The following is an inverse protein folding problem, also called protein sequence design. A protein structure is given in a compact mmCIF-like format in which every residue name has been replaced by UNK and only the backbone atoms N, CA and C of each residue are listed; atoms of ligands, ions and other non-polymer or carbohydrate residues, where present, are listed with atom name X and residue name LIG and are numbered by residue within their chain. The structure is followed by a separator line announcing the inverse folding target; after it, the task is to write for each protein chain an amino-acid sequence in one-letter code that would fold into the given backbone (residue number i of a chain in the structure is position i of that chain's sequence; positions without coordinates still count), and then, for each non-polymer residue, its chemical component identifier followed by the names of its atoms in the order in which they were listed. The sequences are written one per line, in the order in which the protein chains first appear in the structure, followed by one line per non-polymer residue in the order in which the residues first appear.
data_IF_006981017793
#
_entry.id   IF_006981017793
#
_cell.length_a   1.000
_cell.length_b   1.000
_cell.length_c   1.000
_cell.angle_alpha   90.00
_cell.angle_beta   90.00
_cell.angle_gamma   90.00
#
_symmetry.space_group_name_H-M   'P 1'
#
loop_
_entity.id
_entity.type
_entity.pdbx_description
1 polymer ?
#
# COMPACT_ATOMS: atom_id res chain seq x y z
N UNK A 1 7.65 13.77 -40.21
CA UNK A 1 7.96 13.25 -39.05
C UNK A 1 6.87 11.92 -39.37
N UNK A 2 8.10 10.51 -39.85
CA UNK A 2 7.35 9.33 -39.75
C UNK A 2 6.79 8.74 -38.39
N UNK A 3 5.80 8.44 -38.14
CA UNK A 3 5.70 8.11 -36.80
C UNK A 3 5.78 6.23 -37.55
N UNK A 4 6.88 5.88 -36.22
CA UNK A 4 6.71 4.33 -36.15
C UNK A 4 6.37 3.77 -35.37
N UNK A 5 4.88 2.90 -35.23
CA UNK A 5 4.96 2.03 -34.39
C UNK A 5 5.08 0.60 -33.55
N UNK A 6 5.43 0.69 -32.62
CA UNK A 6 6.36 -0.56 -32.11
C UNK A 6 5.11 -1.14 -31.21
N UNK A 7 4.92 -2.61 -31.92
CA UNK A 7 4.15 -3.56 -31.08
C UNK A 7 4.84 -3.95 -29.72
N UNK A 8 4.42 -3.86 -28.80
CA UNK A 8 5.02 -4.35 -27.51
C UNK A 8 4.51 -5.55 -26.95
N UNK A 9 4.78 -6.53 -26.73
CA UNK A 9 3.52 -7.68 -25.93
C UNK A 9 3.67 -7.70 -23.99
N UNK A 10 2.49 -7.44 -23.66
CA UNK A 10 1.75 -7.57 -22.30
C UNK A 10 3.11 -7.71 -21.69
N UNK A 11 3.61 -8.65 -21.32
CA UNK A 11 5.28 -9.27 -20.79
C UNK A 11 6.42 -8.29 -20.83
N UNK A 12 6.21 -7.81 -22.12
CA UNK A 12 7.34 -6.75 -22.48
C UNK A 12 6.97 -5.44 -21.40
N UNK A 13 6.02 -4.78 -21.80
CA UNK A 13 5.20 -4.07 -21.38
C UNK A 13 5.31 -4.08 -19.81
N UNK A 14 5.04 -5.02 -18.82
CA UNK A 14 4.83 -5.25 -17.65
C UNK A 14 6.34 -5.09 -17.50
N UNK A 15 7.41 -5.47 -17.40
CA UNK A 15 9.15 -5.60 -17.69
C UNK A 15 9.38 -3.78 -17.56
N UNK A 16 9.17 -3.38 -18.60
CA UNK A 16 9.58 -1.78 -19.11
C UNK A 16 8.38 -0.73 -17.49
N UNK A 17 7.92 -1.68 -17.34
CA UNK A 17 6.80 -0.76 -15.88
C UNK A 17 7.63 -0.84 -14.67
N UNK A 18 7.98 -1.84 -14.54
CA UNK A 18 8.88 -2.72 -13.57
C UNK A 18 10.02 -1.75 -13.18
N UNK A 19 10.76 -1.33 -14.76
CA UNK A 19 12.44 -0.38 -14.79
C UNK A 19 11.87 0.90 -13.86
N UNK A 20 10.54 1.47 -14.55
CA UNK A 20 10.03 2.85 -13.67
C UNK A 20 10.78 3.83 -14.57
N UNK A 21 10.28 5.12 -14.76
CA UNK A 21 11.07 6.24 -15.05
C UNK A 21 10.13 6.12 -16.82
N UNK A 22 11.03 6.61 -17.27
CA UNK A 22 10.44 6.72 -19.21
C UNK A 22 10.00 5.51 -19.45
N UNK A 23 10.28 4.46 -19.22
CA UNK A 23 9.61 3.09 -19.66
C UNK A 23 8.79 2.91 -18.93
N UNK A 24 8.08 3.02 -17.86
CA UNK A 24 6.96 3.11 -17.06
C UNK A 24 5.80 3.85 -18.01
N UNK A 25 6.38 5.07 -18.68
CA UNK A 25 5.85 5.97 -19.41
C UNK A 25 5.22 5.14 -20.45
N UNK A 26 6.69 4.36 -21.41
CA UNK A 26 6.24 3.80 -22.85
C UNK A 26 5.33 2.65 -22.71
N UNK A 27 5.30 2.03 -20.89
CA UNK A 27 4.14 1.32 -21.04
C UNK A 27 2.86 1.49 -21.16
N UNK A 28 2.53 2.54 -20.06
CA UNK A 28 1.66 3.01 -19.79
C UNK A 28 0.59 3.36 -21.05
N UNK A 29 1.46 4.08 -22.30
CA UNK A 29 1.19 4.21 -23.90
C UNK A 29 0.18 3.32 -24.47
N UNK A 30 0.82 1.63 -24.04
CA UNK A 30 0.30 0.52 -24.90
C UNK A 30 -0.90 -0.06 -24.09
N UNK A 31 -0.77 0.09 -22.20
CA UNK A 31 -1.41 -0.94 -21.84
C UNK A 31 -2.11 -0.20 -20.56
N UNK A 32 -3.25 -0.47 -19.91
CA UNK A 32 -3.44 0.25 -18.53
C UNK A 32 -3.18 -0.57 -17.53
N UNK A 33 -2.55 0.50 -16.46
CA UNK A 33 -1.91 0.47 -15.40
C UNK A 33 -2.31 -1.15 -14.66
N UNK A 34 -3.63 -1.28 -14.53
CA UNK A 34 -4.19 -1.92 -13.98
C UNK A 34 -3.64 -3.57 -14.81
N UNK A 35 -3.65 -3.67 -16.24
CA UNK A 35 -3.03 -4.40 -17.10
C UNK A 35 -1.64 -4.99 -16.67
N UNK A 36 -0.49 -4.06 -15.94
CA UNK A 36 0.91 -3.80 -15.87
C UNK A 36 0.88 -4.17 -14.65
N UNK A 37 0.21 -4.05 -13.89
CA UNK A 37 0.31 -4.68 -12.05
C UNK A 37 -0.04 -6.14 -12.06
N UNK A 38 -1.27 -6.35 -12.52
CA UNK A 38 -2.24 -7.66 -12.77
C UNK A 38 -2.27 -8.40 -10.89
N UNK A 39 -1.77 -9.46 -11.05
CA UNK A 39 -1.96 -10.20 -9.50
C UNK A 39 -1.15 -9.73 -9.06
N UNK A 40 -0.13 -9.17 -9.11
CA UNK A 40 1.26 -9.04 -8.19
C UNK A 40 0.59 -7.64 -7.06
N UNK A 41 1.37 -7.92 -5.30
CA UNK A 41 0.93 -7.03 -4.77
C UNK A 41 1.93 -5.56 -4.69
N UNK A 42 0.67 -4.42 -4.53
CA UNK A 42 1.21 -2.87 -4.97
C UNK A 42 2.49 -2.57 -3.89
N UNK A 43 3.16 -2.14 -4.67
CA UNK A 43 4.14 -1.19 -3.62
C UNK A 43 3.92 0.20 -3.52
N UNK A 44 3.03 0.61 -4.07
CA UNK A 44 2.50 2.33 -4.03
C UNK A 44 0.99 2.31 -3.56
N UNK A 45 0.60 2.96 -3.02
CA UNK A 45 -0.66 3.93 -2.92
C UNK A 45 -1.50 4.14 -4.24
N UNK A 46 -0.66 4.04 -5.08
CA UNK A 46 -1.40 4.25 -6.28
C UNK A 46 -1.22 3.47 -7.51
N UNK A 47 -0.42 2.31 -7.10
CA UNK A 47 -0.35 1.13 -7.64
C UNK A 47 -1.76 0.44 -7.15
N UNK A 48 -1.56 0.55 -5.94
CA UNK A 48 -3.62 0.03 -5.35
C UNK A 48 -4.40 0.39 -5.88
N UNK A 49 -4.63 1.39 -5.94
CA UNK A 49 -5.75 2.45 -6.90
C UNK A 49 -5.94 1.51 -7.80
N UNK A 50 -4.97 1.85 -8.83
CA UNK A 50 -4.64 0.96 -10.35
C UNK A 50 -5.36 -0.05 -9.88
N UNK A 51 -4.66 -0.95 -9.33
CA UNK A 51 -5.27 -2.61 -9.17
C UNK A 51 -6.73 -2.80 -8.99
N UNK A 52 -7.11 -2.09 -8.17
CA UNK A 52 -8.56 -1.79 -7.84
C UNK A 52 -9.79 -1.00 -8.94
N UNK A 53 -8.78 -0.42 -10.06
CA UNK A 53 -9.42 0.10 -10.89
C UNK A 53 -10.57 1.17 -10.56
N UNK A 54 -11.70 1.11 -10.99
CA UNK A 54 -12.67 2.09 -10.53
C UNK A 54 -13.54 1.89 -9.09
N UNK A 55 -13.10 1.17 -8.19
CA UNK A 55 -13.29 0.87 -7.01
C UNK A 55 -11.83 1.69 -6.04
N UNK A 56 -10.94 1.27 -6.84
CA UNK A 56 -9.65 2.11 -6.81
C UNK A 56 -9.61 3.46 -6.59
N UNK A 57 -10.26 4.06 -7.52
CA UNK A 57 -10.30 5.53 -8.18
C UNK A 57 -11.29 6.42 -7.36
N UNK A 58 -12.30 5.43 -6.77
CA UNK A 58 -13.07 6.14 -5.94
C UNK A 58 -12.99 5.84 -4.51
N UNK A 59 -12.20 5.34 -4.06
CA UNK A 59 -11.58 4.70 -2.72
C UNK A 59 -10.37 6.59 -2.76
N UNK A 60 -9.48 6.61 -3.39
CA UNK A 60 -8.85 7.95 -3.90
C UNK A 60 -9.17 9.01 -3.84
N UNK A 61 -10.84 9.30 -4.31
CA UNK A 61 -11.07 10.41 -4.88
C UNK A 61 -11.87 10.82 -3.20
N UNK A 62 -12.33 10.08 -2.63
CA UNK A 62 -13.03 9.77 -1.12
C UNK A 62 -11.84 10.58 0.01
N UNK A 63 -10.61 9.42 0.18
CA UNK A 63 -10.07 10.15 0.65
C UNK A 63 -9.11 11.46 0.55
N UNK A 64 -9.11 12.01 -1.00
CA UNK A 64 -8.83 13.13 -1.40
C UNK A 64 -9.65 14.24 -0.46
N UNK A 65 -10.93 14.12 -0.64
CA UNK A 65 -12.07 14.51 -0.43
C UNK A 65 -12.12 14.81 1.25
N UNK A 66 -11.98 13.70 1.93
CA UNK A 66 -11.44 13.84 3.50
C UNK A 66 -10.32 14.80 3.80
N UNK A 67 -9.61 14.60 2.88
CA UNK A 67 -8.71 15.69 3.35
C UNK A 67 -8.86 17.21 3.39
N UNK A 68 -9.37 17.28 1.78
CA UNK A 68 -9.44 18.72 1.78
C UNK A 68 -10.57 19.37 2.66
N UNK A 69 -11.40 18.40 3.27
CA UNK A 69 -12.56 18.45 4.15
C UNK A 69 -12.27 18.42 5.91
N UNK A 70 -10.88 18.72 5.98
CA UNK A 70 -10.90 17.95 7.32
C UNK A 70 -10.42 19.57 7.92
N UNK A 71 -11.31 20.23 9.08
CA UNK A 71 -11.61 21.35 9.50
C UNK A 71 -11.16 20.99 11.15
N UNK A 72 -11.02 22.37 11.94
CA UNK A 72 -10.53 22.16 13.60
C UNK A 72 -11.15 21.75 13.99
N UNK A 73 -12.39 21.10 13.53
CA UNK A 73 -13.40 20.22 14.81
C UNK A 73 -13.32 19.02 14.61
N UNK A 74 -12.62 18.40 13.50
CA UNK A 74 -12.92 16.80 13.74
C UNK A 74 -11.17 16.41 14.19
N UNK A 75 -9.99 17.28 13.96
CA UNK A 75 -8.67 16.65 14.25
C UNK A 75 -8.13 18.44 15.18
N UNK A 76 -7.20 17.83 15.96
CA UNK A 76 -6.56 18.84 16.77
C UNK A 76 -5.47 19.55 16.18
N UNK A 77 -4.71 19.42 14.96
CA UNK A 77 -4.05 19.86 13.94
C UNK A 77 -3.86 18.81 12.58
N UNK A 78 -3.77 19.53 11.95
CA UNK A 78 -3.25 18.88 10.68
C UNK A 78 -2.59 17.59 10.52
N UNK A 79 -1.04 17.56 11.09
CA UNK A 79 -0.40 16.48 10.91
C UNK A 79 -1.10 15.09 11.92
N UNK A 80 -2.40 15.21 12.86
CA UNK A 80 -3.27 14.33 13.54
C UNK A 80 -4.20 13.73 12.09
N UNK A 81 -4.57 14.86 11.09
CA UNK A 81 -5.70 14.41 10.26
C UNK A 81 -4.92 13.50 9.30
N UNK A 82 -3.38 13.88 9.11
CA UNK A 82 -2.80 13.01 8.30
C UNK A 82 -2.16 11.97 8.54
N UNK A 83 -2.10 11.61 9.90
CA UNK A 83 -1.98 10.10 10.24
C UNK A 83 -3.02 9.48 10.02
N UNK A 84 -3.84 9.74 10.30
CA UNK A 84 -5.79 9.13 10.22
C UNK A 84 -5.91 8.52 8.84
N UNK A 85 -5.79 9.54 7.79
CA UNK A 85 -5.42 8.93 6.26
C UNK A 85 -4.87 8.17 5.87
N UNK A 86 -2.91 8.33 6.32
CA UNK A 86 -2.20 7.44 6.03
C UNK A 86 -2.37 6.01 6.52
N UNK A 87 -3.09 5.90 7.97
CA UNK A 87 -3.79 5.02 8.71
C UNK A 87 -4.42 4.18 7.75
N UNK A 88 -5.86 4.73 6.98
CA UNK A 88 -6.77 3.75 6.26
C UNK A 88 -6.51 3.82 4.93
N UNK A 89 -5.19 3.94 4.41
CA UNK A 89 -4.58 3.49 3.45
C UNK A 89 -3.89 2.34 4.00
N UNK A 90 -2.80 2.42 4.86
CA UNK A 90 -2.59 0.93 4.94
C UNK A 90 -3.52 -0.03 5.68
N UNK A 91 -4.90 0.26 6.04
CA UNK A 91 -5.62 -0.65 5.91
C UNK A 91 -5.69 -1.09 4.70
N UNK A 92 -6.13 -0.90 3.64
CA UNK A 92 -6.41 -0.73 2.79
C UNK A 92 -5.75 -2.19 2.21
N UNK A 93 -4.22 -1.73 2.47
CA UNK A 93 -2.95 -2.14 1.78
C UNK A 93 -2.49 -3.47 2.08
N UNK A 94 -2.66 -3.35 3.63
CA UNK A 94 -2.44 -4.60 4.34
C UNK A 94 -3.43 -5.66 4.15
N UNK A 95 -4.83 -5.52 3.54
CA UNK A 95 -5.59 -6.47 3.39
C UNK A 95 -5.56 -6.89 2.41
N UNK A 96 -4.71 -6.27 1.31
CA UNK A 96 -4.38 -7.14 0.24
C UNK A 96 -3.21 -8.06 0.07
N UNK A 97 -2.16 -7.42 1.32
CA UNK A 97 -0.84 -8.37 1.22
C UNK A 97 -1.26 -9.62 2.13
N UNK A 98 -2.07 -9.68 2.73
CA UNK A 98 -2.90 -10.47 3.81
C UNK A 98 -4.06 -11.56 2.85
N UNK A 99 -4.11 -11.28 1.73
CA UNK A 99 -4.52 -12.29 0.75
C UNK A 99 -5.76 -12.59 1.40
N UNK A 100 -6.54 -12.43 2.47
CA UNK A 100 -7.78 -12.68 2.96
C UNK A 100 -7.19 -13.68 4.29
N UNK A 101 -5.81 -14.35 4.32
CA UNK A 101 -5.47 -14.41 6.13
C UNK A 101 -6.17 -13.48 7.40
N UNK A 102 -6.75 -13.82 8.39
CA UNK A 102 -6.67 -13.02 9.60
C UNK A 102 -6.32 -13.54 10.67
N UNK A 103 -5.57 -12.97 11.20
CA UNK A 103 -4.76 -12.78 12.80
C UNK A 103 -5.90 -14.00 13.59
N UNK A 104 -5.81 -15.39 14.32
CA UNK A 104 -6.16 -15.36 15.28
C UNK A 104 -5.54 -15.49 16.54
N UNK A 105 -5.82 -13.95 17.24
CA UNK A 105 -5.51 -13.63 18.64
C UNK A 105 -5.39 -14.75 20.07
N UNK A 106 -6.42 -15.43 19.38
CA UNK A 106 -6.87 -16.61 20.73
C UNK A 106 -5.88 -18.24 20.18
N UNK A 107 -4.95 -18.25 19.09
CA UNK A 107 -4.32 -19.35 18.88
C UNK A 107 -2.69 -18.96 19.41
N UNK A 108 -2.65 -19.43 20.76
CA UNK A 108 -1.35 -19.23 21.44
C UNK A 108 -0.17 -19.65 21.00
N UNK A 109 -0.08 -20.66 19.44
CA UNK A 109 0.77 -21.46 18.70
C UNK A 109 1.77 -20.72 17.67
N UNK A 110 0.42 -20.03 16.83
CA UNK A 110 1.13 -19.21 15.74
C UNK A 110 1.60 -18.10 16.02
N UNK A 111 3.00 -17.83 15.65
CA UNK A 111 3.22 -16.22 15.98
C UNK A 111 2.89 -15.62 14.90
N UNK A 112 3.10 -14.30 14.90
CA UNK A 112 2.30 -13.02 14.04
C UNK A 112 3.49 -12.34 13.80
N UNK A 113 4.20 -11.67 12.42
CA UNK A 113 4.53 -10.67 12.41
C UNK A 113 4.17 -9.43 12.16
N UNK A 114 4.51 -8.44 13.56
CA UNK A 114 3.49 -7.62 13.64
C UNK A 114 4.82 -6.52 13.08
N UNK A 115 4.70 -5.36 12.28
CA UNK A 115 5.31 -3.90 12.07
C UNK A 115 5.11 -3.47 13.15
N UNK A 116 5.49 -2.74 14.08
CA UNK A 116 6.14 -1.71 15.17
C UNK A 116 6.77 -0.61 14.57
N UNK A 117 6.36 0.23 15.83
CA UNK A 117 7.26 1.53 16.02
C UNK A 117 7.74 1.86 17.18
N UNK A 118 9.30 2.10 17.23
CA UNK A 118 9.66 2.70 18.76
C UNK A 118 10.86 3.33 18.49
N UNK A 119 11.01 4.41 19.10
CA UNK A 119 12.02 5.50 19.13
C UNK A 119 12.17 5.89 17.96
N UNK A 120 11.14 6.47 17.06
CA UNK A 120 11.29 6.55 16.00
C UNK A 120 11.82 5.66 14.65
N UNK A 121 12.25 4.06 14.92
CA UNK A 121 12.61 3.12 14.15
C UNK A 121 11.33 2.39 13.46
N UNK A 122 10.58 1.54 12.45
CA UNK A 122 9.81 0.97 12.53
C UNK A 122 10.60 -1.01 12.01
N UNK A 123 9.60 -1.56 13.02
CA UNK A 123 10.97 -2.30 12.34
C UNK A 123 9.57 -3.76 12.33
N UNK A 124 9.98 -5.17 12.06
CA UNK A 124 9.15 -6.24 11.88
C UNK A 124 9.50 -7.29 13.72
N UNK A 125 8.47 -6.95 14.35
CA UNK A 125 8.47 -8.25 15.44
C UNK A 125 8.07 -9.25 15.00
N UNK A 126 8.11 -10.59 15.84
CA UNK A 126 7.24 -11.80 16.27
C UNK A 126 6.16 -12.33 17.42
N UNK A 127 5.37 -11.91 17.75
CA UNK A 127 4.01 -12.05 18.48
C UNK A 127 3.18 -12.94 18.65
N UNK A 128 3.14 -13.89 19.43
CA UNK A 128 2.03 -14.24 19.81
C UNK A 128 0.86 -14.24 20.40
N UNK A 129 0.80 -13.08 21.60
CA UNK A 129 -0.32 -12.64 21.90
C UNK A 129 -0.90 -11.82 22.17
N UNK A 130 -0.07 -10.40 21.21
CA UNK A 130 -0.05 -8.98 20.94
C UNK A 130 -0.82 -8.78 19.79
N UNK A 131 -2.22 -8.24 19.80
CA UNK A 131 -3.12 -7.78 18.73
C UNK A 131 -2.52 -6.63 18.12
N UNK A 132 -2.20 -6.74 16.93
CA UNK A 132 -1.63 -5.47 16.33
C UNK A 132 -2.67 -5.11 15.15
N UNK A 133 -2.60 -4.15 14.77
CA UNK A 133 -3.28 -3.38 13.46
C UNK A 133 -2.12 -4.34 12.25
N UNK A 134 -1.35 -3.99 12.06
CA UNK A 134 -0.08 -4.41 10.56
C UNK A 134 0.04 -5.41 11.14
N UNK A 135 -0.09 -6.15 11.11
CA UNK A 135 -0.19 -8.21 11.95
C UNK A 135 -0.36 -9.04 10.22
N UNK A 136 0.84 -9.73 9.75
CA UNK A 136 0.81 -10.80 9.19
C UNK A 136 1.20 -11.81 9.31
N UNK A 137 1.03 -12.64 8.44
CA UNK A 137 1.28 -14.49 8.37
C UNK A 137 2.75 -15.06 8.79
N UNK A 138 3.57 -14.14 7.97
CA UNK A 138 4.78 -14.38 7.66
C UNK A 138 5.99 -13.30 7.69
N UNK A 139 6.87 -13.37 7.53
CA UNK A 139 7.83 -12.18 7.87
C UNK A 139 8.53 -11.65 6.81
N UNK A 140 8.53 -12.69 5.54
CA UNK A 140 8.98 -11.98 4.32
C UNK A 140 7.85 -11.12 4.08
N UNK A 141 6.26 -10.95 3.99
CA UNK A 141 5.26 -10.40 3.58
C UNK A 141 5.17 -9.47 5.15
N UNK A 142 5.76 -9.26 5.51
CA UNK A 142 5.46 -8.24 6.88
C UNK A 142 6.80 -7.08 6.62
N UNK A 143 7.99 -7.72 6.19
CA UNK A 143 9.40 -6.96 5.84
C UNK A 143 8.79 -6.48 4.32
N UNK A 144 8.46 -7.07 3.36
CA UNK A 144 7.89 -6.55 2.13
C UNK A 144 6.96 -5.11 1.92
N UNK A 145 6.00 -5.45 3.21
CA UNK A 145 5.10 -4.24 3.61
C UNK A 145 5.71 -3.28 4.26
N UNK A 146 6.48 -3.38 4.81
CA UNK A 146 7.29 -2.24 5.56
C UNK A 146 7.99 -1.85 4.93
N UNK A 147 8.79 -2.07 4.06
CA UNK A 147 9.53 -1.80 3.03
C UNK A 147 8.86 -0.76 1.98
N UNK A 148 7.92 -0.93 1.56
CA UNK A 148 6.97 -0.29 0.03
C UNK A 148 6.49 1.21 0.77
N UNK A 149 5.81 0.49 2.17
CA UNK A 149 4.83 1.34 3.22
C UNK A 149 6.30 2.13 4.15
N UNK A 150 7.30 2.66 4.25
CA UNK A 150 7.63 2.39 5.89
C UNK A 150 7.11 4.23 5.79
N UNK A 151 7.22 5.23 4.46
CA UNK A 151 7.11 6.73 4.90
C UNK A 151 4.99 6.68 4.82
N UNK A 152 4.27 5.98 4.67
CA UNK A 152 3.54 5.94 5.31
C UNK A 152 2.60 5.21 6.28
N UNK A 153 3.54 4.36 6.99
CA UNK A 153 3.86 3.86 8.18
C UNK A 153 4.17 5.24 9.55
N UNK A 154 5.79 5.83 9.06
CA UNK A 154 5.94 6.88 9.87
C UNK A 154 4.35 7.82 10.21
N UNK A 155 4.13 8.49 8.83
CA UNK A 155 2.86 9.31 8.90
C UNK A 155 1.99 9.09 9.50
N UNK A 156 1.68 7.70 9.96
CA UNK A 156 0.38 7.56 10.65
C UNK A 156 0.83 7.18 12.42
N UNK A 157 2.12 7.05 12.32
CA UNK A 157 2.52 7.63 14.03
C UNK A 157 2.62 6.30 14.95
N UNK A 158 1.90 7.07 15.87
CA UNK A 158 1.38 6.65 17.08
C UNK A 158 -0.11 5.66 17.05
N UNK A 159 -0.53 6.20 16.04
CA UNK A 159 -1.76 5.24 15.78
C UNK A 159 -2.09 3.94 14.88
N UNK A 160 -0.64 3.78 14.98
CA UNK A 160 -0.36 2.19 14.57
C UNK A 160 0.07 0.63 15.23
#
# INVERSE_FOLDING_TARGET
METRYIEISLDTAKRLYEQGGEFRDIALTAFKEQELIGDRLPKTWDEYCAKHGEVGDRIKASLNTAYMTINKYTFSDYKQAQAHIAKMKLHLLRDDYRNGWKPDWKDGKLGKYVIESSEGECYVAKYIHISSFLAFQDEKTANEFLTNFRELIEEAGDLI
#
